data_IF_008982782232
#
_entry.id   IF_008982782232
#
_cell.length_a   1.000
_cell.length_b   1.000
_cell.length_c   1.000
_cell.angle_alpha   90.00
_cell.angle_beta   90.00
_cell.angle_gamma   90.00
#
_symmetry.space_group_name_H-M   'P 1'
#
loop_
_entity.id
_entity.type
_entity.pdbx_description
1 polymer ?
#
# COMPACT_ATOMS: atom_id res chain seq x y z
N UNK A 1 10.39 34.36 10.20
CA UNK A 1 9.17 33.42 10.00
C UNK A 1 9.30 32.16 10.78
N UNK A 2 8.77 32.23 11.91
CA UNK A 2 9.20 31.22 12.70
C UNK A 2 8.02 30.08 12.83
N UNK A 3 8.18 28.97 12.68
CA UNK A 3 6.82 27.49 12.68
C UNK A 3 6.65 27.41 13.69
N UNK A 4 5.75 27.83 13.92
CA UNK A 4 5.08 27.58 15.63
C UNK A 4 4.69 25.82 15.23
N UNK A 5 5.55 24.87 15.74
CA UNK A 5 5.23 23.77 16.45
C UNK A 5 3.90 23.47 17.48
N UNK A 6 2.59 23.96 17.19
CA UNK A 6 1.59 24.16 17.82
C UNK A 6 0.23 23.58 16.86
N UNK A 7 0.34 22.23 17.14
CA UNK A 7 -0.93 21.75 17.69
C UNK A 7 -0.65 20.11 17.00
N UNK A 8 -1.10 19.02 18.34
CA UNK A 8 -0.89 17.74 17.81
C UNK A 8 -1.85 17.26 16.94
N UNK A 9 -2.02 16.58 15.85
CA UNK A 9 -2.48 15.99 15.13
C UNK A 9 -3.78 15.15 15.59
N UNK A 10 -4.53 15.22 16.45
CA UNK A 10 -5.86 15.27 17.29
C UNK A 10 -7.20 15.15 16.46
N UNK A 11 -6.93 15.43 15.68
CA UNK A 11 -8.35 14.66 14.09
C UNK A 11 -8.07 13.29 14.68
N UNK A 12 -9.31 13.39 15.18
CA UNK A 12 -9.38 11.42 14.90
C UNK A 12 -9.36 11.06 13.41
N UNK A 13 -8.38 10.74 12.99
CA UNK A 13 -8.50 10.00 11.80
C UNK A 13 -10.00 9.09 11.59
N UNK A 14 -10.49 9.52 10.92
CA UNK A 14 -12.14 8.76 10.91
C UNK A 14 -11.66 7.34 10.67
N UNK A 15 -12.42 6.91 11.97
CA UNK A 15 -12.21 5.32 12.07
C UNK A 15 -12.86 4.53 10.67
N UNK A 16 -12.84 4.68 9.83
CA UNK A 16 -13.27 3.75 8.32
C UNK A 16 -12.76 2.38 8.96
N UNK A 17 -13.36 1.55 9.63
CA UNK A 17 -12.80 0.07 9.56
C UNK A 17 -12.46 0.28 7.96
N UNK A 18 -11.60 -0.56 7.34
CA UNK A 18 -11.16 -1.07 6.50
C UNK A 18 -12.84 -1.93 6.12
N UNK A 19 -13.48 -1.84 5.85
CA UNK A 19 -14.74 -2.72 5.58
C UNK A 19 -14.22 -3.51 4.46
N UNK A 20 -13.54 -4.77 4.63
CA UNK A 20 -13.62 -5.68 3.84
C UNK A 20 -15.07 -6.05 3.45
N UNK A 21 -15.21 -5.83 1.77
CA UNK A 21 -16.70 -5.46 1.61
C UNK A 21 -16.69 -7.34 1.47
N UNK A 22 -17.90 -7.58 2.26
CA UNK A 22 -18.48 -8.98 1.58
C UNK A 22 -18.56 -9.61 0.55
N UNK A 23 -18.31 -10.72 0.37
CA UNK A 23 -18.51 -11.60 -0.96
C UNK A 23 -20.20 -11.11 -1.31
N UNK A 24 -21.25 -10.93 -0.81
CA UNK A 24 -22.89 -10.01 -1.24
C UNK A 24 -22.17 -8.46 -1.60
N UNK A 25 -21.03 -7.81 -1.83
CA UNK A 25 -21.13 -6.60 -2.29
C UNK A 25 -20.02 -6.14 -2.98
N UNK A 26 -19.08 -7.30 -3.38
CA UNK A 26 -17.79 -7.41 -4.38
C UNK A 26 -19.21 -7.76 -6.09
N UNK A 27 -18.23 -6.65 -6.65
CA UNK A 27 -18.81 -6.53 -8.25
C UNK A 27 -19.09 -8.30 -8.64
N UNK A 28 -20.11 -8.18 -9.52
CA UNK A 28 -20.03 -9.38 -9.79
C UNK A 28 -19.44 -9.56 -11.34
N UNK A 29 -18.46 -11.03 -11.04
CA UNK A 29 -17.52 -11.40 -12.53
C UNK A 29 -16.90 -12.27 -11.73
N UNK A 30 -15.32 -12.74 -12.90
CA UNK A 30 -14.24 -13.67 -12.51
C UNK A 30 -14.06 -13.67 -11.31
N UNK A 31 -13.58 -14.35 -10.45
CA UNK A 31 -12.92 -14.27 -8.98
C UNK A 31 -11.62 -13.19 -9.06
N UNK A 32 -11.03 -13.28 -9.98
CA UNK A 32 -9.78 -12.39 -10.12
C UNK A 32 -10.69 -11.15 -10.20
N UNK A 33 -11.09 -10.73 -10.86
CA UNK A 33 -11.49 -9.43 -11.18
C UNK A 33 -12.04 -8.60 -9.46
N UNK A 34 -13.30 -9.73 -9.01
CA UNK A 34 -13.24 -8.78 -7.43
C UNK A 34 -12.23 -9.53 -6.49
N UNK A 35 -11.50 -10.05 -6.75
CA UNK A 35 -10.00 -9.67 -5.72
C UNK A 35 -9.20 -8.68 -6.12
N UNK A 36 -9.31 -8.29 -7.76
CA UNK A 36 -8.27 -6.91 -8.15
C UNK A 36 -8.76 -5.65 -7.63
N UNK A 37 -10.27 -5.75 -7.58
CA UNK A 37 -11.24 -4.95 -7.28
C UNK A 37 -11.23 -4.06 -5.84
N UNK A 38 -10.76 -5.34 -4.84
CA UNK A 38 -10.26 -5.22 -3.87
C UNK A 38 -9.03 -4.70 -3.27
N UNK A 39 -7.96 -5.25 -4.09
CA UNK A 39 -7.14 -4.82 -3.95
C UNK A 39 -6.83 -3.28 -4.18
N UNK A 40 -7.29 -2.40 -5.62
CA UNK A 40 -7.58 -1.49 -5.80
C UNK A 40 -8.24 -0.38 -5.14
N UNK A 41 -9.53 -0.70 -4.23
CA UNK A 41 -10.25 0.13 -3.83
C UNK A 41 -9.99 0.44 -2.05
N UNK A 42 -9.25 -1.20 -1.18
CA UNK A 42 -9.57 -1.23 -0.10
C UNK A 42 -8.22 -1.75 0.60
N UNK A 43 -7.61 -2.28 0.13
CA UNK A 43 -6.35 -2.72 1.15
C UNK A 43 -5.16 -2.48 0.61
N UNK A 44 -4.63 -2.87 -0.55
CA UNK A 44 -2.83 -2.35 -0.72
C UNK A 44 -3.40 -1.04 -1.83
N UNK A 45 -3.60 -0.62 -2.42
CA UNK A 45 -3.63 0.47 -3.16
C UNK A 45 -3.95 1.99 -2.45
N UNK A 46 -4.95 2.21 -1.79
CA UNK A 46 -4.64 3.35 -0.72
C UNK A 46 -3.66 3.43 0.11
N UNK A 47 -3.25 2.90 0.85
CA UNK A 47 -2.41 2.71 1.77
C UNK A 47 -0.90 3.11 0.30
N UNK A 48 -0.86 2.48 -0.17
CA UNK A 48 0.39 2.77 -1.31
C UNK A 48 0.64 4.15 -1.99
N UNK A 49 -1.05 4.30 -2.09
CA UNK A 49 -1.13 5.67 -2.43
C UNK A 49 -0.53 7.17 -1.65
N UNK A 50 -1.12 6.87 -0.35
CA UNK A 50 -0.66 7.82 0.48
C UNK A 50 0.34 7.80 1.40
N UNK A 51 1.16 6.94 1.10
CA UNK A 51 2.25 6.39 1.75
C UNK A 51 3.59 7.42 0.66
N UNK A 52 2.77 7.07 -0.67
CA UNK A 52 3.37 7.99 -1.96
C UNK A 52 3.61 9.25 -2.34
N UNK A 53 2.14 9.83 -1.94
CA UNK A 53 2.03 11.16 -1.70
C UNK A 53 2.68 11.83 -0.59
N UNK A 54 2.41 11.21 1.02
CA UNK A 54 3.57 11.80 1.75
C UNK A 54 4.68 12.19 1.45
N UNK A 55 5.61 11.05 1.22
CA UNK A 55 6.65 11.10 0.85
C UNK A 55 6.98 11.90 -0.19
N UNK A 56 6.36 12.30 -1.52
CA UNK A 56 6.43 13.21 -2.38
C UNK A 56 6.17 14.78 -1.93
N UNK A 57 5.36 15.19 -0.92
CA UNK A 57 5.02 16.43 -0.91
C UNK A 57 6.35 17.02 0.21
N UNK A 58 6.89 15.96 1.17
CA UNK A 58 7.98 16.08 1.94
C UNK A 58 9.37 16.64 1.11
N UNK A 59 8.89 16.46 -0.63
CA UNK A 59 10.13 17.47 -0.95
C UNK A 59 9.44 18.16 -1.79
N UNK A 60 8.35 18.83 -1.93
CA UNK A 60 7.67 19.44 -2.76
C UNK A 60 7.34 18.59 -4.13
N UNK A 61 7.64 17.39 -4.39
CA UNK A 61 7.15 16.96 -5.89
C UNK A 61 6.02 16.26 -6.01
N UNK A 62 5.68 16.67 -7.45
CA UNK A 62 4.57 16.09 -7.61
C UNK A 62 4.54 15.12 -8.81
N UNK A 63 3.88 13.93 -7.96
CA UNK A 63 4.14 12.03 -8.39
C UNK A 63 2.69 12.12 -9.38
N UNK A 64 3.05 11.59 -10.15
CA UNK A 64 2.16 11.21 -11.10
C UNK A 64 2.14 9.79 -11.55
N UNK A 65 0.76 8.86 -11.32
CA UNK A 65 0.38 7.23 -11.37
C UNK A 65 0.02 7.21 -12.27
N UNK A 66 0.72 7.43 -14.08
CA UNK A 66 -0.19 6.98 -15.08
C UNK A 66 -0.52 5.70 -15.19
N UNK A 67 -0.55 4.90 -14.41
CA UNK A 67 -1.24 3.35 -14.43
C UNK A 67 -2.46 3.23 -14.03
N UNK A 68 -2.86 4.53 -12.61
CA UNK A 68 -4.19 4.20 -12.03
C UNK A 68 -5.50 5.64 -13.35
N UNK A 69 -4.62 5.78 -14.42
CA UNK A 69 -5.99 6.52 -15.21
C UNK A 69 -7.13 5.40 -15.20
N UNK A 70 -8.54 6.20 -15.40
CA UNK A 70 -9.30 5.69 -15.19
C UNK A 70 -9.79 4.68 -16.48
N UNK A 71 -9.51 5.25 -17.94
CA UNK A 71 -9.55 4.63 -18.85
C UNK A 71 -8.90 3.02 -18.93
N UNK A 72 -7.51 3.33 -18.58
CA UNK A 72 -7.02 2.23 -18.57
C UNK A 72 -7.62 1.11 -17.33
N UNK A 73 -7.74 1.48 -16.30
CA UNK A 73 -8.73 0.76 -15.32
C UNK A 73 -9.88 -0.02 -16.01
N UNK A 74 -10.75 0.63 -16.27
CA UNK A 74 -12.04 0.28 -17.23
C UNK A 74 -11.33 -0.64 -18.09
N UNK A 75 -10.44 -0.56 -18.86
CA UNK A 75 -9.87 -1.60 -20.03
C UNK A 75 -9.63 -3.00 -19.23
N UNK A 76 -8.75 -2.88 -18.35
CA UNK A 76 -8.16 -3.68 -17.54
C UNK A 76 -9.28 -4.57 -17.02
N UNK A 77 -10.35 -4.16 -16.57
CA UNK A 77 -11.69 -4.45 -15.87
C UNK A 77 -12.74 -5.02 -16.69
N UNK A 78 -12.83 -4.63 -18.29
CA UNK A 78 -13.42 -5.44 -19.32
C UNK A 78 -12.45 -6.46 -19.94
N UNK A 79 -11.30 -6.55 -19.66
CA UNK A 79 -10.48 -7.78 -20.79
C UNK A 79 -10.75 -9.04 -19.61
N UNK A 80 -11.22 -10.21 -20.17
CA UNK A 80 -11.07 -11.53 -20.14
C UNK A 80 -9.71 -12.00 -18.91
N UNK A 81 -9.41 -12.79 -18.38
CA UNK A 81 -8.76 -12.86 -17.51
C UNK A 81 -7.42 -13.09 -18.18
N UNK A 82 -7.26 -14.15 -19.09
CA UNK A 82 -6.31 -14.73 -19.46
C UNK A 82 -5.10 -13.27 -20.13
N UNK A 83 -5.99 -12.66 -20.47
CA UNK A 83 -4.96 -11.34 -21.05
C UNK A 83 -4.19 -10.71 -19.61
N UNK A 84 -4.47 -11.12 -18.27
CA UNK A 84 -4.16 -10.44 -17.51
C UNK A 84 -2.83 -11.81 -16.45
N UNK A 85 -3.48 -12.77 -16.63
CA UNK A 85 -3.08 -14.10 -15.87
C UNK A 85 -3.22 -15.19 -16.80
N UNK A 86 -2.35 -15.83 -17.33
CA UNK A 86 -2.69 -16.82 -18.03
C UNK A 86 -0.92 -17.78 -18.17
N UNK A 87 -1.15 -19.67 -17.81
CA UNK A 87 -0.31 -20.20 -17.30
C UNK A 87 1.01 -19.81 -16.98
N UNK A 88 0.67 -19.49 -15.56
CA UNK A 88 1.62 -18.30 -14.40
C UNK A 88 2.32 -17.30 -15.39
N UNK A 89 2.03 -16.99 -16.02
CA UNK A 89 2.13 -16.09 -16.47
C UNK A 89 1.95 -14.32 -15.96
N UNK A 90 2.23 -13.62 -15.23
CA UNK A 90 1.01 -12.36 -14.98
C UNK A 90 1.52 -11.24 -15.96
N UNK A 91 0.77 -10.20 -15.98
CA UNK A 91 0.97 -9.07 -16.41
C UNK A 91 1.07 -9.20 -18.48
N UNK A 92 0.64 -10.53 -18.73
CA UNK A 92 0.87 -10.66 -19.82
C UNK A 92 0.27 -9.70 -21.30
N UNK A 93 -0.80 -8.94 -21.14
CA UNK A 93 -0.89 -7.67 -21.88
C UNK A 93 -0.23 -6.56 -22.14
N UNK A 94 0.22 -6.62 -20.60
CA UNK A 94 1.42 -5.24 -20.52
C UNK A 94 2.33 -5.80 -21.02
N UNK A 95 3.36 -6.99 -20.77
CA UNK A 95 4.27 -7.13 -21.55
C UNK A 95 4.18 -7.51 -23.20
N UNK A 96 3.01 -8.18 -23.13
CA UNK A 96 2.98 -8.04 -24.93
C UNK A 96 2.69 -6.58 -25.68
N UNK A 97 2.21 -5.74 -24.65
CA UNK A 97 2.08 -4.24 -25.29
C UNK A 97 3.73 -3.70 -25.11
N UNK A 98 4.33 -4.13 -24.51
CA UNK A 98 6.14 -3.53 -24.53
C UNK A 98 6.75 -4.04 -25.08
N UNK A 99 6.56 -4.71 -25.92
CA UNK A 99 7.47 -5.80 -27.12
C UNK A 99 8.05 -4.73 -27.90
N UNK A 100 8.97 -4.77 -28.59
CA UNK A 100 9.68 -3.08 -29.47
C UNK A 100 10.16 -2.03 -28.34
N UNK A 101 9.44 -2.28 -27.56
CA UNK A 101 9.59 -0.71 -26.62
C UNK A 101 10.89 -1.02 -25.35
N UNK A 102 10.28 -2.08 -24.62
CA UNK A 102 11.13 -2.47 -23.58
C UNK A 102 11.80 -3.41 -23.65
N UNK A 103 13.48 -3.86 -22.97
CA UNK A 103 14.07 -5.15 -23.66
C UNK A 103 13.34 -6.17 -23.34
N UNK A 104 13.74 -7.52 -24.24
CA UNK A 104 13.10 -8.64 -23.94
C UNK A 104 13.38 -9.15 -22.69
N UNK A 105 14.36 -9.06 -22.56
CA UNK A 105 15.64 -9.54 -21.30
C UNK A 105 14.63 -9.14 -19.60
N UNK A 106 14.32 -7.98 -20.06
CA UNK A 106 13.68 -7.14 -18.88
C UNK A 106 11.73 -7.82 -19.11
N UNK A 107 11.21 -7.82 -20.10
CA UNK A 107 9.82 -8.51 -20.40
C UNK A 107 9.67 -9.85 -19.80
N UNK A 108 10.30 -11.08 -19.87
CA UNK A 108 10.33 -12.10 -20.08
C UNK A 108 10.87 -12.71 -18.44
N UNK A 109 11.39 -11.38 -17.54
CA UNK A 109 11.26 -11.82 -16.01
C UNK A 109 10.90 -12.71 -15.60
N UNK A 110 10.87 -13.70 -14.66
CA UNK A 110 10.09 -14.44 -14.07
C UNK A 110 10.16 -14.30 -12.47
N UNK A 111 11.39 -13.76 -12.03
CA UNK A 111 11.66 -13.00 -10.43
C UNK A 111 10.91 -11.82 -10.57
N UNK A 112 9.45 -12.01 -9.77
CA UNK A 112 8.80 -10.72 -9.86
C UNK A 112 9.18 -10.08 -8.07
N UNK A 113 10.23 -9.34 -8.35
CA UNK A 113 10.09 -8.93 -6.44
C UNK A 113 9.31 -7.83 -6.14
N UNK A 114 8.83 -7.78 -4.88
CA UNK A 114 8.21 -6.79 -4.55
C UNK A 114 9.10 -5.72 -4.40
N UNK A 115 8.15 -4.30 -3.34
CA UNK A 115 9.13 -3.60 -2.97
C UNK A 115 9.58 -3.45 -1.69
N UNK A 116 11.22 -4.68 -1.88
CA UNK A 116 11.99 -5.07 -0.62
C UNK A 116 12.27 -3.67 -0.25
N UNK A 117 11.75 -3.06 0.64
CA UNK A 117 13.03 -2.02 1.02
C UNK A 117 13.60 -2.75 1.96
N UNK A 118 15.17 -2.61 1.92
CA UNK A 118 16.54 -2.94 2.71
C UNK A 118 15.97 -2.92 4.41
N UNK A 119 15.32 -2.89 4.96
CA UNK A 119 14.18 -2.76 6.47
C UNK A 119 15.17 -3.63 7.08
N UNK A 120 14.95 -4.77 7.11
CA UNK A 120 15.81 -5.81 8.37
C UNK A 120 16.64 -5.60 7.99
N UNK A 121 17.55 -6.36 7.10
CA UNK A 121 19.34 -6.49 6.84
C UNK A 121 19.96 -5.56 6.82
N UNK A 122 19.73 -4.26 5.95
CA UNK A 122 20.71 -3.23 5.81
C UNK A 122 20.32 -2.48 6.95
N UNK A 123 18.75 -1.79 7.34
CA UNK A 123 19.06 -1.06 7.93
C UNK A 123 19.18 -1.02 9.45
N UNK A 124 17.48 -2.37 9.88
CA UNK A 124 17.49 -2.42 11.45
C UNK A 124 18.74 -3.26 12.35
N UNK A 125 19.37 -3.94 10.91
CA UNK A 125 20.59 -4.67 11.46
C UNK A 125 21.88 -4.47 11.47
N UNK A 126 21.86 -2.56 11.26
CA UNK A 126 23.14 -1.88 10.75
C UNK A 126 22.85 -0.96 11.73
N UNK A 127 23.08 0.29 10.65
CA UNK A 127 22.97 1.32 11.47
C UNK A 127 21.93 1.73 12.49
N UNK A 128 20.81 1.20 12.06
CA UNK A 128 19.73 1.59 12.75
C UNK A 128 18.99 0.41 14.14
N UNK A 129 20.03 -0.25 14.44
CA UNK A 129 20.07 -1.40 15.12
C UNK A 129 19.74 -1.00 16.62
N UNK A 130 20.26 0.12 16.97
CA UNK A 130 20.14 0.75 18.36
C UNK A 130 18.14 0.69 18.62
N UNK A 131 17.52 1.09 17.45
CA UNK A 131 15.96 0.87 17.29
C UNK A 131 15.58 -0.58 17.95
N UNK A 132 16.09 -1.65 17.57
CA UNK A 132 15.78 -2.76 18.18
C UNK A 132 16.18 -3.10 19.41
N UNK A 133 17.29 -2.83 20.30
CA UNK A 133 17.74 -2.77 21.39
C UNK A 133 17.47 -2.02 22.61
N UNK A 134 16.51 -0.84 22.24
CA UNK A 134 15.64 -0.12 23.14
C UNK A 134 15.12 -1.01 24.43
N UNK A 135 14.40 -0.22 25.61
CA UNK A 135 14.00 -1.45 26.48
C UNK A 135 12.65 -0.96 25.89
N UNK A 136 11.65 -1.86 25.58
CA UNK A 136 10.42 -1.61 25.08
C UNK A 136 9.19 -1.32 25.99
N UNK A 137 9.62 -1.55 27.57
CA UNK A 137 9.06 -1.02 28.74
C UNK A 137 8.91 0.76 28.74
N UNK A 138 9.37 1.14 28.05
CA UNK A 138 9.08 2.42 27.60
C UNK A 138 8.14 3.32 26.51
N UNK A 139 7.88 2.12 25.54
CA UNK A 139 6.61 2.53 25.19
C UNK A 139 5.29 1.96 25.65
N UNK A 140 5.33 1.91 27.08
CA UNK A 140 4.14 1.03 27.66
C UNK A 140 2.61 2.38 27.47
N UNK A 141 3.44 3.66 27.24
CA UNK A 141 2.71 4.78 27.17
C UNK A 141 1.78 4.92 25.90
N UNK A 142 2.45 4.43 24.83
CA UNK A 142 2.08 4.18 23.15
C UNK A 142 1.35 3.39 23.10
N UNK A 143 1.29 2.01 23.64
CA UNK A 143 0.42 1.14 23.56
C UNK A 143 -0.79 0.83 24.26
N UNK A 144 -1.80 1.39 23.62
CA UNK A 144 -3.27 1.53 24.35
C UNK A 144 -3.70 -0.04 24.39
N UNK A 145 -3.38 -0.20 26.02
CA UNK A 145 -3.94 -1.79 26.36
C UNK A 145 -5.33 -1.81 26.14
N UNK A 146 -6.30 -2.32 25.48
CA UNK A 146 -7.86 -2.51 25.76
C UNK A 146 -8.01 -3.27 27.19
N UNK A 147 -8.66 -2.20 27.73
CA UNK A 147 -9.49 -2.63 29.04
C UNK A 147 -10.57 -3.80 29.05
N UNK A 148 -10.64 -4.82 29.81
CA UNK A 148 -11.65 -5.34 29.66
C UNK A 148 -13.26 -4.81 29.35
N UNK A 149 -13.18 -3.42 30.27
CA UNK A 149 -14.19 -2.69 30.34
C UNK A 149 -14.06 -1.37 28.71
N UNK A 150 -13.92 -1.74 27.87
CA UNK A 150 -14.59 -1.33 26.75
C UNK A 150 -14.10 0.40 26.59
N UNK A 151 -13.60 0.94 27.63
CA UNK A 151 -12.99 2.44 27.57
C UNK A 151 -11.84 2.63 27.40
N UNK A 152 -11.36 2.86 26.27
CA UNK A 152 -9.94 3.40 25.73
C UNK A 152 -9.91 4.82 26.39
N UNK A 153 -9.16 4.96 27.44
CA UNK A 153 -8.06 6.34 28.00
C UNK A 153 -6.80 6.75 27.63
N UNK A 154 -6.75 7.40 26.79
CA UNK A 154 -5.40 7.92 26.11
C UNK A 154 -4.79 8.42 27.22
N UNK A 155 -3.58 8.18 28.14
CA UNK A 155 -3.16 8.89 28.91
C UNK A 155 -2.25 9.65 28.07
N UNK A 156 -2.32 11.33 28.58
CA UNK A 156 -1.31 12.17 27.79
C UNK A 156 -0.52 12.69 28.85
N UNK A 157 0.90 11.91 28.73
CA UNK A 157 2.04 13.32 30.24
C UNK A 157 2.02 14.61 29.25
#
# INVERSE_FOLDING_TARGET
MQWSLREPIHGSWPNRPHRILSTSEMPSGPRLNAFLYNLLRVTLLPTLLHTEDLNAMAFNIESRVPFLDHRLVQLCFSMPNEHKVHLGETKRVLRAGMRGIVPDAVLDRRDKTGFITPGHIAWLRGELSFLLEGDWKELDGYVVRRSSEGTCRISSR
#
